data_IF_613013979528
#
_entry.id   IF_613013979528
#
_cell.length_a   1.000
_cell.length_b   1.000
_cell.length_c   1.000
_cell.angle_alpha   90.00
_cell.angle_beta   90.00
_cell.angle_gamma   90.00
#
_symmetry.space_group_name_H-M   'P 1'
#
loop_
_entity.id
_entity.type
_entity.pdbx_description
1 polymer ?
#
# COMPACT_ATOMS: atom_id res chain seq x y z
N UNK A 1 19.29 -23.33 64.03
CA UNK A 1 18.62 -23.01 63.94
C UNK A 1 18.93 -22.68 62.11
N UNK A 2 18.15 -22.94 61.07
CA UNK A 2 18.87 -23.16 59.97
C UNK A 2 18.29 -21.97 59.18
N UNK A 3 18.89 -20.42 59.02
CA UNK A 3 17.99 -19.08 58.61
C UNK A 3 18.94 -19.26 56.97
N UNK A 4 19.56 -19.98 56.70
CA UNK A 4 20.84 -19.88 55.62
C UNK A 4 20.20 -20.39 54.18
N UNK A 5 18.98 -20.94 54.19
CA UNK A 5 18.78 -21.70 52.78
C UNK A 5 17.60 -20.64 52.60
N UNK A 6 17.28 -19.87 53.30
CA UNK A 6 15.89 -19.55 52.38
C UNK A 6 16.00 -18.13 51.90
N UNK A 7 17.20 -17.65 51.93
CA UNK A 7 17.98 -15.95 51.04
C UNK A 7 18.49 -16.43 50.04
N UNK A 8 18.78 -17.89 49.77
CA UNK A 8 19.55 -17.96 48.77
C UNK A 8 18.26 -18.67 47.79
N UNK A 9 16.97 -18.84 48.03
CA UNK A 9 16.27 -19.53 47.11
C UNK A 9 15.59 -18.15 47.17
N UNK A 10 15.42 -16.87 47.65
CA UNK A 10 14.36 -15.95 47.27
C UNK A 10 15.49 -14.78 46.62
N UNK A 11 16.48 -14.79 46.84
CA UNK A 11 17.51 -13.70 45.64
C UNK A 11 17.71 -14.88 44.29
N UNK A 12 17.10 -16.24 43.77
CA UNK A 12 17.59 -16.74 43.32
C UNK A 12 15.94 -16.54 41.91
N UNK A 13 15.12 -16.46 43.23
CA UNK A 13 13.97 -16.28 42.31
C UNK A 13 13.36 -14.61 41.81
N UNK A 14 13.83 -13.69 42.90
CA UNK A 14 14.11 -12.37 42.33
C UNK A 14 15.01 -12.26 40.72
N UNK A 15 16.24 -12.99 41.16
CA UNK A 15 17.24 -12.53 39.56
C UNK A 15 16.29 -13.69 38.24
N UNK A 16 15.16 -14.57 39.19
CA UNK A 16 14.79 -15.14 38.01
C UNK A 16 13.23 -14.13 36.99
N UNK A 17 13.06 -13.81 37.87
CA UNK A 17 11.72 -13.08 38.03
C UNK A 17 11.94 -11.26 37.27
N UNK A 18 13.41 -10.71 37.49
CA UNK A 18 14.01 -9.86 36.74
C UNK A 18 14.46 -10.14 35.32
N UNK A 19 14.78 -11.65 34.91
CA UNK A 19 15.23 -11.57 33.59
C UNK A 19 14.02 -12.16 32.75
N UNK A 20 13.01 -12.57 33.70
CA UNK A 20 11.51 -13.02 32.80
C UNK A 20 11.01 -11.79 32.30
N UNK A 21 11.27 -10.06 32.99
CA UNK A 21 10.79 -8.97 33.12
C UNK A 21 11.54 -8.65 31.51
N UNK A 22 13.13 -8.68 31.41
CA UNK A 22 13.60 -7.98 30.67
C UNK A 22 13.29 -8.73 29.10
N UNK A 23 12.79 -10.24 29.42
CA UNK A 23 12.54 -10.99 27.93
C UNK A 23 11.32 -10.76 26.82
N UNK A 24 10.91 -9.28 27.91
CA UNK A 24 9.17 -9.06 27.13
C UNK A 24 9.22 -7.77 26.28
N UNK A 25 10.56 -7.38 26.55
CA UNK A 25 10.91 -5.97 25.56
C UNK A 25 10.73 -6.47 24.23
N UNK A 26 10.90 -7.42 23.89
CA UNK A 26 11.11 -7.43 22.25
C UNK A 26 9.67 -7.91 21.42
N UNK A 27 8.71 -7.05 21.46
CA UNK A 27 7.91 -7.08 20.59
C UNK A 27 8.00 -6.81 19.18
N UNK A 28 8.71 -7.81 18.11
CA UNK A 28 9.34 -7.86 16.89
C UNK A 28 8.04 -6.63 16.37
N UNK A 29 8.69 -5.86 15.99
CA UNK A 29 7.77 -4.73 14.91
C UNK A 29 8.01 -5.74 13.39
N UNK A 30 6.53 -6.54 12.99
CA UNK A 30 7.25 -6.42 11.46
C UNK A 30 7.05 -5.71 11.02
N UNK A 31 7.81 -6.20 9.80
CA UNK A 31 8.41 -5.13 8.70
C UNK A 31 7.19 -4.81 7.68
N UNK A 32 6.15 -3.60 7.99
CA UNK A 32 5.44 -3.28 7.22
C UNK A 32 5.82 -3.41 5.68
N UNK A 33 4.92 -4.33 5.23
CA UNK A 33 5.72 -5.13 3.48
C UNK A 33 4.92 -3.33 2.63
N UNK A 34 5.37 -3.35 1.68
CA UNK A 34 5.44 -2.32 0.43
C UNK A 34 3.59 -2.19 0.14
N UNK A 35 2.79 -3.46 0.36
CA UNK A 35 1.72 -3.65 0.26
C UNK A 35 0.82 -2.87 1.05
N UNK A 36 0.63 -2.85 2.61
CA UNK A 36 0.92 -2.66 4.06
C UNK A 36 0.76 -1.17 3.66
N UNK A 37 1.77 -0.29 3.31
CA UNK A 37 1.77 0.72 3.24
C UNK A 37 0.85 1.65 2.37
N UNK A 38 0.76 0.36 1.09
CA UNK A 38 -0.32 1.11 -0.06
C UNK A 38 -1.79 1.05 0.90
N UNK A 39 -2.11 -0.23 1.08
CA UNK A 39 -3.54 -0.40 1.70
C UNK A 39 -3.56 0.88 2.68
N UNK A 40 -2.84 0.74 3.63
CA UNK A 40 -3.18 2.21 4.49
C UNK A 40 -3.22 3.69 3.78
N UNK A 41 -2.35 3.94 2.82
CA UNK A 41 -2.35 4.83 2.14
C UNK A 41 -3.85 5.08 0.94
N UNK A 42 -4.16 4.31 0.52
CA UNK A 42 -5.94 3.94 0.37
C UNK A 42 -6.54 3.77 0.97
N UNK A 43 -6.53 3.63 1.99
CA UNK A 43 -7.63 3.55 3.37
C UNK A 43 -7.88 4.73 3.42
N UNK A 44 -6.85 6.37 3.42
CA UNK A 44 -7.32 7.92 3.32
C UNK A 44 -8.18 8.09 2.08
N UNK A 45 -8.53 7.22 1.38
CA UNK A 45 -9.70 7.93 0.43
C UNK A 45 -11.29 8.20 0.74
N UNK A 46 -11.09 6.59 1.91
CA UNK A 46 -12.79 6.38 2.61
C UNK A 46 -13.18 7.87 3.13
N UNK A 47 -14.35 7.93 2.84
CA UNK A 47 -15.08 9.45 3.00
C UNK A 47 -14.42 10.82 2.34
N UNK A 48 -13.55 10.24 1.01
CA UNK A 48 -12.92 11.61 0.04
C UNK A 48 -13.24 10.89 -1.00
N UNK A 49 -13.42 9.77 -1.69
CA UNK A 49 -13.79 9.31 -2.69
C UNK A 49 -15.18 8.99 -2.69
N UNK A 50 -16.37 9.60 -3.07
CA UNK A 50 -17.90 9.30 -2.41
C UNK A 50 -18.48 8.61 -3.43
N UNK A 51 -18.41 9.21 -4.94
CA UNK A 51 -19.06 8.94 -5.84
C UNK A 51 -18.40 8.38 -7.16
N UNK A 52 -18.84 6.91 -7.38
CA UNK A 52 -18.58 5.73 -8.24
C UNK A 52 -18.94 6.82 -9.85
N UNK A 53 -17.80 6.62 -10.38
CA UNK A 53 -18.32 7.63 -11.76
C UNK A 53 -17.33 6.83 -13.16
N UNK A 54 -17.85 5.69 -13.95
CA UNK A 54 -17.14 4.60 -14.52
C UNK A 54 -16.53 5.43 -15.86
N UNK A 55 -17.24 7.00 -16.42
CA UNK A 55 -16.89 7.92 -17.36
C UNK A 55 -15.46 8.07 -17.72
N UNK A 56 -15.22 7.82 -19.61
CA UNK A 56 -13.87 8.36 -19.61
C UNK A 56 -13.89 9.95 -19.97
N UNK A 57 -12.52 10.24 -19.22
CA UNK A 57 -12.06 11.89 -19.29
C UNK A 57 -10.68 11.80 -19.76
N UNK A 58 -10.37 13.09 -20.60
CA UNK A 58 -9.07 13.29 -20.86
C UNK A 58 -8.48 13.74 -19.90
N UNK A 59 -7.38 13.45 -19.17
CA UNK A 59 -6.87 13.92 -18.30
C UNK A 59 -5.41 14.60 -18.44
N UNK A 60 -4.70 15.51 -17.38
CA UNK A 60 -3.81 16.10 -17.80
C UNK A 60 -2.27 14.77 -17.69
N UNK A 61 -1.00 14.92 -18.38
CA UNK A 61 -0.45 14.07 -18.30
C UNK A 61 0.95 14.57 -18.43
N UNK A 62 1.78 14.33 -17.17
CA UNK A 62 1.96 13.27 -16.12
C UNK A 62 0.41 13.92 -15.31
N UNK A 63 0.47 12.68 -14.11
CA UNK A 63 -0.43 13.16 -12.66
C UNK A 63 -1.20 13.63 -12.91
N UNK A 64 -2.26 14.04 -13.71
CA UNK A 64 -3.56 14.30 -13.90
C UNK A 64 -4.65 13.05 -13.26
N UNK A 65 -5.48 13.79 -12.43
CA UNK A 65 -6.60 13.13 -11.87
C UNK A 65 -7.73 13.27 -12.19
N UNK A 66 -8.80 12.10 -11.77
CA UNK A 66 -10.26 12.43 -11.72
C UNK A 66 -10.46 13.31 -10.04
N UNK A 67 -11.49 13.93 -10.62
CA UNK A 67 -12.39 15.14 -9.24
C UNK A 67 -12.51 13.84 -8.48
N UNK A 68 -11.91 14.52 -6.85
CA UNK A 68 -11.28 14.17 -5.91
C UNK A 68 -12.48 13.03 -5.12
N UNK A 69 -13.85 13.54 -5.33
CA UNK A 69 -15.12 13.35 -5.17
C UNK A 69 -15.55 11.99 -5.40
N UNK A 70 -15.18 11.47 -6.89
CA UNK A 70 -15.27 10.91 -7.62
C UNK A 70 -14.03 10.02 -8.22
N UNK A 71 -14.18 9.00 -8.99
CA UNK A 71 -13.45 7.85 -9.27
C UNK A 71 -14.06 6.38 -9.67
N UNK A 72 -13.21 5.11 -9.65
CA UNK A 72 -13.19 4.09 -10.05
C UNK A 72 -12.29 3.50 -8.72
N UNK A 73 -12.42 2.09 -8.44
CA UNK A 73 -11.73 1.45 -7.80
C UNK A 73 -10.10 1.82 -7.95
N UNK A 74 -9.42 1.89 -9.50
CA UNK A 74 -7.98 2.02 -9.96
C UNK A 74 -7.58 3.37 -9.37
N UNK A 75 -8.55 4.44 -9.56
CA UNK A 75 -8.19 5.81 -9.24
C UNK A 75 -7.84 5.99 -7.62
N UNK A 76 -8.23 5.09 -6.48
CA UNK A 76 -8.10 5.11 -5.37
C UNK A 76 -6.48 4.38 -5.56
N UNK A 77 -6.29 2.99 -5.85
CA UNK A 77 -4.99 3.28 -6.00
C UNK A 77 -3.79 3.86 -6.60
N UNK A 78 -3.68 4.28 -7.47
CA UNK A 78 -3.56 5.52 -8.29
C UNK A 78 -2.87 6.73 -7.43
N UNK A 79 -4.09 6.98 -6.35
CA UNK A 79 -4.14 8.09 -5.25
C UNK A 79 -2.81 7.60 -4.67
N UNK A 80 -3.20 6.44 -3.97
CA UNK A 80 -2.31 5.75 -2.68
C UNK A 80 -0.65 5.66 -3.04
N UNK A 81 -0.36 5.15 -4.56
CA UNK A 81 1.08 5.96 -5.31
C UNK A 81 1.55 6.82 -5.52
N UNK A 82 0.34 7.91 -5.66
CA UNK A 82 1.21 9.53 -5.28
C UNK A 82 1.45 9.71 -3.99
N UNK A 83 1.01 9.25 -3.18
CA UNK A 83 1.26 9.52 -1.64
C UNK A 83 2.73 9.12 -1.38
N UNK A 84 3.32 8.25 -2.23
CA UNK A 84 4.40 7.25 -2.09
C UNK A 84 5.60 7.98 -3.39
N UNK A 85 5.37 9.57 -3.51
CA UNK A 85 5.77 10.24 -5.37
C UNK A 85 5.64 9.34 -6.30
N UNK A 86 5.07 8.26 -6.32
CA UNK A 86 5.04 7.26 -7.40
C UNK A 86 3.56 7.86 -8.71
N UNK A 87 3.92 8.04 -9.51
CA UNK A 87 3.58 7.93 -10.76
C UNK A 87 2.96 6.46 -11.47
N UNK A 88 2.02 6.39 -10.89
CA UNK A 88 1.47 4.63 -11.60
C UNK A 88 1.08 4.75 -12.78
N UNK A 89 0.41 5.75 -13.16
CA UNK A 89 -0.14 6.06 -14.86
C UNK A 89 0.87 6.27 -15.87
N UNK A 90 2.00 7.36 -15.26
CA UNK A 90 3.23 7.23 -16.42
C UNK A 90 4.02 6.10 -16.15
N UNK A 91 4.32 5.11 -15.26
CA UNK A 91 4.81 4.01 -15.18
C UNK A 91 4.63 3.08 -16.19
N UNK A 92 3.23 2.81 -16.14
CA UNK A 92 2.79 1.83 -17.17
C UNK A 92 2.16 2.16 -18.58
N UNK A 93 2.07 3.06 -18.50
CA UNK A 93 2.02 4.38 -19.95
C UNK A 93 3.61 4.13 -20.50
N UNK A 94 4.70 4.24 -20.04
CA UNK A 94 6.35 3.57 -20.30
C UNK A 94 6.21 2.46 -21.16
N UNK A 95 5.88 1.45 -19.70
CA UNK A 95 6.13 0.15 -20.36
C UNK A 95 4.98 -0.41 -21.33
N UNK A 96 4.02 0.03 -21.42
CA UNK A 96 2.94 -0.54 -22.62
C UNK A 96 3.72 0.09 -23.77
N UNK A 97 4.08 1.38 -23.71
CA UNK A 97 4.81 1.73 -25.32
C UNK A 97 5.77 0.86 -25.49
N UNK A 98 6.71 0.65 -24.40
CA UNK A 98 8.23 -0.37 -24.88
C UNK A 98 7.79 -1.82 -25.23
N UNK A 99 7.10 -2.70 -24.67
CA UNK A 99 6.54 -4.13 -24.37
C UNK A 99 4.83 -4.21 -24.41
N UNK A 100 4.24 -3.59 -25.67
CA UNK A 100 2.87 -3.49 -26.34
C UNK A 100 2.63 -5.14 -26.79
N UNK A 101 3.68 -6.01 -26.83
CA UNK A 101 3.21 -7.64 -27.51
C UNK A 101 3.04 -8.36 -26.09
N UNK A 102 3.27 -7.84 -24.71
CA UNK A 102 3.17 -8.47 -23.63
C UNK A 102 1.85 -8.14 -22.71
N UNK A 103 1.18 -7.33 -23.28
CA UNK A 103 -0.38 -6.89 -22.94
C UNK A 103 -1.50 -7.25 -23.84
N UNK A 104 -2.49 -7.35 -22.88
CA UNK A 104 -3.49 -8.60 -23.48
C UNK A 104 -4.08 -7.78 -24.83
N UNK A 105 -4.51 -8.31 -25.94
CA UNK A 105 -4.82 -7.64 -26.80
C UNK A 105 -6.23 -7.40 -27.37
N UNK A 106 -6.84 -7.89 -25.86
CA UNK A 106 -8.63 -7.98 -25.89
C UNK A 106 -8.98 -6.90 -25.29
N UNK A 107 -8.06 -5.83 -24.49
CA UNK A 107 -8.38 -4.83 -23.92
C UNK A 107 -9.18 -3.33 -25.21
N UNK A 108 -9.61 -3.76 -26.27
CA UNK A 108 -9.97 -3.32 -27.11
C UNK A 108 -9.56 -1.79 -27.38
N UNK A 109 -7.89 -1.67 -27.84
CA UNK A 109 -7.04 -1.05 -28.29
C UNK A 109 -6.28 -1.99 -29.55
N UNK A 110 -6.36 -1.24 -30.65
CA UNK A 110 -5.40 -2.13 -31.92
C UNK A 110 -4.05 -1.33 -32.01
N UNK A 111 -3.66 -0.44 -30.63
CA UNK A 111 -2.44 0.36 -30.24
C UNK A 111 -2.26 0.44 -28.92
N UNK A 112 -0.91 0.91 -28.78
CA UNK A 112 -0.51 1.04 -26.90
C UNK A 112 -1.32 2.00 -26.58
N UNK A 113 -2.11 2.15 -25.39
CA UNK A 113 -3.29 2.91 -24.54
C UNK A 113 -2.37 4.17 -24.23
N UNK A 114 -3.14 5.19 -24.81
CA UNK A 114 -2.68 6.81 -24.00
C UNK A 114 -2.93 6.45 -22.50
N UNK A 115 -2.27 6.13 -21.57
CA UNK A 115 -2.73 6.47 -20.35
C UNK A 115 -3.61 8.07 -19.72
N UNK A 116 -3.41 8.94 -20.79
CA UNK A 116 -4.33 9.97 -20.48
C UNK A 116 -5.94 10.24 -20.71
N UNK A 117 -6.44 8.88 -21.06
CA UNK A 117 -7.39 8.17 -20.76
C UNK A 117 -7.92 7.16 -20.10
N UNK A 118 -8.85 6.99 -18.65
CA UNK A 118 -8.62 6.56 -17.78
C UNK A 118 -9.60 5.17 -18.78
N UNK A 119 -10.22 5.52 -19.58
CA UNK A 119 -10.30 4.97 -20.97
C UNK A 119 -10.09 3.45 -21.57
N UNK A 120 -9.25 3.30 -21.59
CA UNK A 120 -8.80 2.55 -23.11
C UNK A 120 -9.54 0.89 -22.90
N UNK A 121 -9.81 0.65 -21.85
CA UNK A 121 -10.39 -0.76 -21.85
C UNK A 121 -11.64 -1.00 -21.98
N UNK A 122 -12.05 -0.54 -22.37
CA UNK A 122 -13.35 -1.29 -23.16
C UNK A 122 -13.89 -0.71 -24.71
N UNK A 123 -13.29 -1.86 -25.78
CA UNK A 123 -14.37 -1.96 -26.87
C UNK A 123 -13.66 -2.84 -27.65
#
# INVERSE_FOLDING_TARGET
MRITGTYKVFAKSLVFVSLLTLAQLTQAAAPISNGDKLAHDAKKQIGITTSYDPAYRKLDFPRGDVPIETGVCTDVIVRAYRLQNIDLQQLVNHDMKSNWSAYPKTWGSNQPIRISTIAECQS
#
